data_IF_214755373066
#
_entry.id   IF_214755373066
#
_cell.length_a   1.000
_cell.length_b   1.000
_cell.length_c   1.000
_cell.angle_alpha   90.00
_cell.angle_beta   90.00
_cell.angle_gamma   90.00
#
_symmetry.space_group_name_H-M   'P 1'
#
loop_
_entity.id
_entity.type
_entity.pdbx_description
1 polymer ?
#
# COMPACT_ATOMS: atom_id res chain seq x y z
N UNK A 1 3.33 -2.89 -3.82
CA UNK A 1 3.31 -3.33 -1.84
C UNK A 1 5.20 -3.67 -2.55
N UNK A 2 5.76 -3.40 -1.61
CA UNK A 2 7.34 -3.50 -1.77
C UNK A 2 7.74 -4.66 -0.48
N UNK A 3 8.14 -5.92 -0.65
CA UNK A 3 8.61 -6.63 -0.16
C UNK A 3 10.44 -6.40 0.28
N UNK A 4 10.98 -6.46 1.54
CA UNK A 4 12.33 -6.32 2.64
C UNK A 4 13.00 -7.17 3.21
N UNK A 5 13.98 -7.45 2.85
CA UNK A 5 14.72 -8.86 4.05
C UNK A 5 16.08 -8.38 3.90
N UNK A 6 16.71 -8.30 5.43
CA UNK A 6 18.16 -7.86 5.19
C UNK A 6 19.22 -8.67 4.74
N UNK A 7 18.49 -9.86 4.68
CA UNK A 7 19.46 -10.77 3.77
C UNK A 7 19.04 -12.04 3.80
N UNK A 8 19.28 -13.42 3.55
CA UNK A 8 18.74 -14.60 2.46
C UNK A 8 18.25 -15.05 3.72
N UNK A 9 18.84 -15.37 4.79
CA UNK A 9 18.61 -15.46 5.91
C UNK A 9 17.45 -14.67 6.99
N UNK A 10 17.30 -14.13 7.11
CA UNK A 10 15.94 -12.66 7.35
C UNK A 10 14.72 -13.69 6.82
N UNK A 11 13.46 -13.51 7.94
CA UNK A 11 12.44 -12.98 7.32
C UNK A 11 11.80 -11.93 6.42
N UNK A 12 11.03 -12.54 5.57
CA UNK A 12 10.32 -11.14 4.50
C UNK A 12 9.79 -10.16 5.26
N UNK A 13 9.71 -8.78 5.20
CA UNK A 13 8.42 -7.97 5.68
C UNK A 13 8.00 -6.85 4.51
N UNK A 14 6.96 -6.55 5.11
CA UNK A 14 6.64 -5.60 3.78
C UNK A 14 6.86 -4.05 3.94
N UNK A 15 7.49 -3.75 2.97
CA UNK A 15 8.75 -2.38 3.76
C UNK A 15 7.28 -0.99 3.21
N UNK A 16 6.54 -1.10 2.49
CA UNK A 16 5.40 -0.19 2.07
C UNK A 16 4.56 -0.96 0.87
N UNK A 17 3.26 -0.08 1.60
CA UNK A 17 2.06 -0.42 0.31
C UNK A 17 1.83 0.39 -0.24
N UNK A 18 1.71 1.38 -1.29
CA UNK A 18 0.81 2.10 -2.17
C UNK A 18 -0.04 1.94 -3.19
N UNK A 19 -1.04 2.61 -3.06
CA UNK A 19 -2.20 2.36 -3.71
C UNK A 19 -2.31 3.70 -4.89
N UNK A 20 -2.58 3.83 -6.25
CA UNK A 20 -2.75 4.80 -7.14
C UNK A 20 -4.24 4.47 -7.88
N UNK A 21 -4.44 5.88 -8.09
CA UNK A 21 -6.25 6.45 -8.64
C UNK A 21 -6.08 7.36 -9.61
N UNK A 22 -6.93 7.22 -10.36
CA UNK A 22 -6.99 8.72 -11.31
C UNK A 22 -7.37 9.64 -10.27
N UNK A 23 -7.01 10.85 -10.08
CA UNK A 23 -7.53 12.20 -9.15
C UNK A 23 -9.19 12.35 -10.22
N UNK A 24 -9.78 12.45 -11.60
CA UNK A 24 -10.42 12.89 -12.04
C UNK A 24 -10.61 11.87 -13.46
N UNK A 25 -11.39 11.91 -14.05
CA UNK A 25 -11.88 11.35 -15.11
C UNK A 25 -10.99 12.35 -16.71
N UNK A 26 -10.66 13.24 -16.42
CA UNK A 26 -9.93 14.09 -17.16
C UNK A 26 -8.20 13.82 -17.36
N UNK A 27 -7.88 13.15 -16.30
CA UNK A 27 -6.33 13.20 -15.81
C UNK A 27 -5.63 11.87 -16.91
N UNK A 28 -4.84 11.88 -17.43
CA UNK A 28 -4.22 10.66 -18.13
C UNK A 28 -3.09 9.98 -17.03
N UNK A 29 -2.82 10.37 -15.84
CA UNK A 29 -1.88 10.10 -15.01
C UNK A 29 -2.76 9.38 -13.69
N UNK A 30 -1.82 7.85 -13.39
CA UNK A 30 -1.86 8.09 -11.79
C UNK A 30 -1.36 8.67 -10.86
N UNK A 31 -1.92 8.87 -9.84
CA UNK A 31 -1.22 9.60 -8.43
C UNK A 31 -1.75 8.43 -7.95
N UNK A 32 -0.83 8.87 -6.24
CA UNK A 32 -0.75 8.41 -4.71
C UNK A 32 -2.05 8.92 -4.46
N UNK A 33 -3.12 7.54 -4.18
CA UNK A 33 -4.19 7.91 -3.36
C UNK A 33 -3.84 7.94 -2.18
N UNK A 34 -3.05 5.95 -1.40
CA UNK A 34 -3.09 6.41 -0.40
C UNK A 34 -1.63 5.50 0.15
N UNK A 35 -0.19 5.68 1.01
CA UNK A 35 0.86 5.49 1.23
C UNK A 35 0.63 4.54 2.20
N UNK A 36 1.62 3.28 2.92
CA UNK A 36 1.79 3.01 4.16
C UNK A 36 3.13 2.70 4.00
N UNK A 37 4.19 3.26 5.10
CA UNK A 37 5.29 3.46 5.22
C UNK A 37 5.24 2.47 6.59
N UNK A 38 4.98 1.17 6.46
CA UNK A 38 5.25 0.35 6.96
C UNK A 38 6.62 -0.06 7.96
N UNK A 39 7.45 0.00 7.30
CA UNK A 39 8.94 0.44 8.07
C UNK A 39 9.16 1.82 9.28
N UNK A 40 8.81 2.76 8.47
CA UNK A 40 8.91 3.65 9.36
C UNK A 40 7.51 3.84 10.19
N UNK A 41 6.70 3.71 10.53
CA UNK A 41 5.09 3.61 10.95
C UNK A 41 4.36 5.13 10.62
N UNK A 42 4.27 5.36 9.16
CA UNK A 42 3.27 6.24 8.83
C UNK A 42 2.65 5.79 7.71
N UNK A 43 1.57 7.12 7.33
CA UNK A 43 0.56 6.67 5.81
C UNK A 43 0.66 8.25 5.79
N UNK A 44 0.32 8.40 4.14
CA UNK A 44 0.17 9.30 2.95
C UNK A 44 -1.00 9.49 2.96
N UNK A 45 -1.73 10.10 2.27
CA UNK A 45 -3.25 10.97 1.56
C UNK A 45 -2.60 12.03 1.20
N UNK A 46 -3.12 12.46 -0.26
CA UNK A 46 -2.61 13.62 -0.41
C UNK A 46 -4.10 14.63 0.53
N UNK A 47 -4.98 14.39 0.36
CA UNK A 47 -6.08 15.23 1.44
C UNK A 47 -5.58 15.39 2.76
N UNK A 48 -5.28 14.39 3.45
CA UNK A 48 -4.68 14.88 4.72
C UNK A 48 -3.52 14.27 5.30
N UNK A 49 -2.75 14.74 4.42
CA UNK A 49 -0.91 14.48 4.14
C UNK A 49 -0.51 13.70 5.19
N UNK A 50 0.38 13.56 5.81
CA UNK A 50 0.81 12.21 6.46
C UNK A 50 0.53 12.04 8.22
N UNK A 51 0.85 11.00 8.28
CA UNK A 51 -0.04 10.68 9.55
C UNK A 51 0.21 9.61 10.52
N UNK A 52 0.84 9.14 11.86
CA UNK A 52 1.12 8.07 12.37
C UNK A 52 0.29 6.85 12.11
N UNK A 53 0.93 6.16 11.78
CA UNK A 53 0.28 4.04 11.64
C UNK A 53 -0.46 3.94 12.94
N UNK A 54 0.10 4.17 14.33
CA UNK A 54 -0.59 4.16 15.28
C UNK A 54 -1.09 5.03 16.16
N UNK A 55 -2.04 5.75 15.19
CA UNK A 55 -2.96 6.34 15.12
C UNK A 55 -4.27 5.34 15.13
N UNK A 56 -5.42 5.16 15.73
CA UNK A 56 -6.09 4.46 15.68
C UNK A 56 -7.71 4.72 14.64
N UNK A 57 -7.50 6.04 14.15
CA UNK A 57 -7.90 6.08 12.67
C UNK A 57 -7.30 5.54 11.87
N UNK A 58 -5.53 5.27 11.17
CA UNK A 58 -5.13 5.26 10.64
C UNK A 58 -4.95 3.38 10.68
N UNK A 59 -4.88 3.47 11.78
CA UNK A 59 -4.75 1.53 12.25
C UNK A 59 -6.05 0.96 11.69
N UNK A 60 -7.02 1.85 11.83
CA UNK A 60 -8.58 1.39 11.35
C UNK A 60 -8.58 1.61 9.60
N UNK A 61 -8.04 2.34 9.04
CA UNK A 61 -8.07 2.54 7.50
C UNK A 61 -7.10 1.77 6.88
N UNK A 62 -6.07 1.20 7.32
CA UNK A 62 -5.66 0.36 6.51
C UNK A 62 -6.02 -0.98 6.99
N UNK A 63 -6.55 -1.59 8.37
CA UNK A 63 -7.34 -2.49 8.39
C UNK A 63 -8.65 -2.78 7.00
N UNK A 64 -8.74 -1.90 7.23
CA UNK A 64 -9.96 -1.37 6.17
C UNK A 64 -9.43 -1.74 4.66
N UNK A 65 -8.51 -1.17 4.81
CA UNK A 65 -7.52 -1.42 2.94
C UNK A 65 -7.15 -2.67 3.15
N UNK A 66 -6.45 -3.53 3.99
CA UNK A 66 -6.19 -5.41 3.71
C UNK A 66 -7.50 -6.05 3.37
N UNK A 67 -8.60 -5.19 4.36
CA UNK A 67 -9.54 -6.62 4.29
C UNK A 67 -10.39 -6.25 2.57
N UNK A 68 -10.46 -5.01 1.71
CA UNK A 68 -11.13 -4.79 0.38
C UNK A 68 -9.92 -5.22 -0.49
N UNK A 69 -8.24 -5.38 -0.29
CA UNK A 69 -7.32 -6.49 -0.99
C UNK A 69 -7.79 -7.17 -0.82
N UNK A 70 -7.68 -8.09 0.26
CA UNK A 70 -7.89 -9.72 0.11
C UNK A 70 -9.44 -10.00 -0.61
N UNK A 71 -10.39 -9.15 -0.73
CA UNK A 71 -11.74 -9.63 -1.29
C UNK A 71 -11.22 -9.49 -2.64
N UNK A 72 -10.38 -8.30 -2.88
CA UNK A 72 -10.21 -8.36 -4.81
C UNK A 72 -9.29 -9.52 -5.00
N UNK A 73 -8.59 -9.84 -4.50
CA UNK A 73 -7.50 -11.35 -4.77
C UNK A 73 -8.51 -12.66 -4.69
N UNK A 74 -9.37 -12.68 -3.55
CA UNK A 74 -10.44 -13.98 -3.75
C UNK A 74 -11.47 -13.42 -4.73
N UNK A 75 -11.80 -12.67 -5.45
CA UNK A 75 -12.74 -12.51 -6.64
C UNK A 75 -11.53 -12.65 -7.85
N UNK A 76 -10.38 -12.65 -7.85
CA UNK A 76 -9.77 -12.30 -8.88
C UNK A 76 -9.66 -11.38 -9.86
N UNK A 77 -10.09 -10.27 -9.01
CA UNK A 77 -10.37 -9.06 -9.49
C UNK A 77 -9.31 -8.31 -10.35
N UNK A 78 -7.71 -8.67 -9.72
CA UNK A 78 -6.46 -8.33 -10.20
C UNK A 78 -6.33 -9.06 -11.13
N UNK A 79 -6.29 -8.46 -12.42
CA UNK A 79 -6.04 -9.66 -13.93
C UNK A 79 -4.37 -9.49 -13.79
N UNK A 80 -3.43 -8.78 -13.39
CA UNK A 80 -1.86 -8.77 -13.81
C UNK A 80 -1.60 -8.24 -12.36
N UNK A 81 -1.02 -9.19 -11.89
CA UNK A 81 0.14 -9.42 -11.18
C UNK A 81 1.79 -9.86 -11.10
N UNK A 82 2.40 -8.50 -11.05
CA UNK A 82 3.78 -8.87 -11.78
C UNK A 82 4.78 -9.03 -10.21
N UNK A 83 5.95 -9.93 -10.11
CA UNK A 83 6.92 -9.81 -9.06
C UNK A 83 7.62 -9.55 -9.52
N UNK A 84 9.04 -8.05 -9.00
CA UNK A 84 10.18 -7.98 -9.86
C UNK A 84 11.45 -8.02 -8.23
N UNK A 85 12.12 -8.42 -8.65
CA UNK A 85 13.45 -8.34 -7.88
C UNK A 85 14.08 -6.79 -8.20
N UNK A 86 14.15 -6.11 -7.08
CA UNK A 86 15.03 -4.46 -6.66
C UNK A 86 16.60 -4.70 -6.23
N UNK A 87 17.06 -4.18 -6.72
CA UNK A 87 18.89 -4.49 -6.42
C UNK A 87 18.93 -3.58 -5.43
#
# INVERSE_FOLDING_TARGET
>A
MQFKRENNESLWFIAFIASFSYQNDRHDSLDVELYFHLANRWCYQPDAGTADLAQPEVLDLFCSWCAAFEHHLAKQALQDIQLTMIR
#
